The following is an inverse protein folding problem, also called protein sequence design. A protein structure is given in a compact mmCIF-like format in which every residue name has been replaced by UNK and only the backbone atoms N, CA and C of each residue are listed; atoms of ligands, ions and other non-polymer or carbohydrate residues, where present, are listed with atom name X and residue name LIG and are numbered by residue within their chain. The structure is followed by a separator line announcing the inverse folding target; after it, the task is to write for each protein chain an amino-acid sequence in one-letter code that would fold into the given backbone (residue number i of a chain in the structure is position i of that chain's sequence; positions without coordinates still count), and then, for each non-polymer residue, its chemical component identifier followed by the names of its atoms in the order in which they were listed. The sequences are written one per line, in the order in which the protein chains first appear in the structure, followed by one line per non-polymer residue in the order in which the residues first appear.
data_IF_723056773903
#
_entry.id   IF_723056773903
#
_cell.length_a   1.000
_cell.length_b   1.000
_cell.length_c   1.000
_cell.angle_alpha   90.00
_cell.angle_beta   90.00
_cell.angle_gamma   90.00
#
_symmetry.space_group_name_H-M   'P 1'
#
loop_
_entity.id
_entity.type
_entity.pdbx_description
1 polymer ?
2 non-polymer ?
3 non-polymer ?
4 water ?
#
# COMPACT_ATOMS: atom_id res chain seq x y z
N UNK A 20 16.90 -23.20 7.53
CA UNK A 20 17.56 -24.53 7.65
C UNK A 20 16.54 -25.65 7.96
N UNK A 21 15.24 -25.33 7.77
CA UNK A 21 14.10 -26.25 8.03
C UNK A 21 12.94 -26.03 7.00
N UNK A 22 11.91 -26.89 7.03
CA UNK A 22 10.95 -26.96 5.94
C UNK A 22 9.47 -26.67 6.28
N UNK A 23 8.65 -26.56 5.24
CA UNK A 23 7.21 -26.37 5.36
C UNK A 23 6.50 -27.03 4.21
N UNK A 24 5.27 -27.44 4.45
CA UNK A 24 4.46 -28.00 3.41
C UNK A 24 3.22 -27.15 3.26
N UNK A 25 2.89 -26.83 2.02
CA UNK A 25 1.70 -26.07 1.73
C UNK A 25 0.97 -26.74 0.58
N UNK A 26 -0.22 -27.25 0.88
CA UNK A 26 -1.02 -28.02 -0.06
C UNK A 26 -0.20 -29.12 -0.74
N UNK A 27 0.41 -29.96 0.09
CA UNK A 27 1.13 -31.12 -0.40
C UNK A 27 2.53 -30.82 -0.90
N UNK A 28 2.92 -29.55 -0.95
CA UNK A 28 4.22 -29.17 -1.50
C UNK A 28 5.18 -28.61 -0.46
N UNK A 29 6.42 -29.06 -0.58
CA UNK A 29 7.44 -28.70 0.37
C UNK A 29 8.20 -27.47 -0.07
N UNK A 30 8.50 -26.61 0.91
CA UNK A 30 9.26 -25.38 0.71
C UNK A 30 10.41 -25.35 1.70
N UNK A 31 11.60 -24.95 1.24
CA UNK A 31 12.75 -24.78 2.12
C UNK A 31 12.75 -23.35 2.60
N UNK A 32 12.97 -23.14 3.90
CA UNK A 32 13.02 -21.78 4.46
C UNK A 32 14.41 -21.16 4.41
N UNK A 33 14.62 -20.20 3.53
CA UNK A 33 15.89 -19.49 3.49
C UNK A 33 16.03 -18.63 4.75
N UNK A 34 15.07 -17.75 4.99
CA UNK A 34 15.12 -16.86 6.16
C UNK A 34 13.74 -16.30 6.45
N UNK A 35 13.62 -15.72 7.63
CA UNK A 35 12.45 -14.96 8.02
C UNK A 35 12.68 -13.47 7.78
N UNK A 36 11.80 -12.85 7.00
CA UNK A 36 11.88 -11.42 6.69
C UNK A 36 11.22 -10.61 7.79
N UNK A 37 10.08 -11.09 8.30
CA UNK A 37 9.30 -10.33 9.29
C UNK A 37 8.49 -11.19 10.25
N UNK A 38 8.38 -10.68 11.49
CA UNK A 38 7.69 -11.34 12.61
C UNK A 38 6.46 -10.52 13.01
N UNK A 39 5.75 -10.96 14.05
CA UNK A 39 4.53 -10.28 14.53
C UNK A 39 3.64 -11.10 15.46
N UNK A 40 2.50 -10.50 15.83
CA UNK A 40 1.36 -11.23 16.39
C UNK A 40 0.37 -11.51 15.25
N UNK A 41 -0.11 -12.75 15.15
CA UNK A 41 0.68 -13.92 15.45
C UNK A 41 0.97 -14.40 14.03
N UNK A 42 1.89 -13.70 13.36
CA UNK A 42 2.15 -13.98 11.94
C UNK A 42 3.61 -13.69 11.54
N UNK A 43 4.07 -14.37 10.48
CA UNK A 43 5.47 -14.32 10.08
C UNK A 43 5.60 -14.46 8.57
N UNK A 44 6.62 -13.85 7.99
CA UNK A 44 6.89 -14.10 6.58
C UNK A 44 8.30 -14.69 6.44
N UNK A 45 8.36 -15.84 5.78
CA UNK A 45 9.63 -16.44 5.42
C UNK A 45 9.87 -16.34 3.90
N UNK A 46 11.15 -16.18 3.54
CA UNK A 46 11.56 -16.27 2.17
C UNK A 46 11.90 -17.72 1.92
N UNK A 47 11.33 -18.32 0.88
CA UNK A 47 11.41 -19.77 0.72
C UNK A 47 11.65 -20.18 -0.72
N UNK A 48 12.14 -21.40 -0.87
CA UNK A 48 12.39 -22.02 -2.16
C UNK A 48 11.54 -23.26 -2.33
N UNK A 49 10.90 -23.41 -3.49
CA UNK A 49 10.19 -24.64 -3.82
C UNK A 49 11.13 -25.70 -4.44
N UNK A 50 10.57 -26.84 -4.86
CA UNK A 50 11.41 -27.93 -5.39
C UNK A 50 12.14 -27.56 -6.69
N UNK A 51 11.51 -26.73 -7.51
CA UNK A 51 12.13 -26.18 -8.72
C UNK A 51 13.11 -25.05 -8.34
N UNK A 52 13.31 -24.83 -7.03
CA UNK A 52 14.26 -23.83 -6.52
C UNK A 52 13.80 -22.43 -6.93
N UNK A 53 12.48 -22.24 -7.08
CA UNK A 53 11.87 -20.92 -7.35
C UNK A 53 11.63 -20.23 -6.03
N UNK A 54 11.67 -18.89 -6.02
CA UNK A 54 11.60 -18.13 -4.77
C UNK A 54 10.22 -17.50 -4.44
N UNK A 55 9.82 -17.60 -3.17
CA UNK A 55 8.50 -17.12 -2.73
C UNK A 55 8.55 -16.49 -1.35
N UNK A 56 7.54 -15.68 -1.01
CA UNK A 56 7.34 -15.30 0.38
C UNK A 56 6.18 -16.17 0.80
N UNK A 57 6.28 -16.73 2.00
CA UNK A 57 5.19 -17.46 2.62
C UNK A 57 4.89 -16.74 3.91
N UNK A 58 3.64 -16.27 4.03
CA UNK A 58 3.15 -15.67 5.27
C UNK A 58 2.46 -16.81 6.00
N UNK A 59 2.67 -16.83 7.29
CA UNK A 59 2.02 -17.78 8.14
C UNK A 59 1.37 -17.03 9.26
N UNK A 60 0.10 -17.32 9.52
CA UNK A 60 -0.67 -16.67 10.57
C UNK A 60 -1.13 -17.77 11.53
N UNK A 61 -0.86 -17.56 12.82
CA UNK A 61 -1.28 -18.48 13.87
C UNK A 61 -2.63 -18.01 14.35
N UNK A 62 -3.62 -18.90 14.34
CA UNK A 62 -4.99 -18.51 14.71
C UNK A 62 -5.33 -18.91 16.15
N UNK A 63 -4.35 -19.40 16.92
CA UNK A 63 -4.62 -19.96 18.26
C UNK A 63 -5.55 -19.08 19.12
N UNK A 64 -5.27 -17.79 19.17
CA UNK A 64 -6.06 -16.83 19.97
C UNK A 64 -6.82 -15.82 19.06
N UNK A 65 -7.24 -16.29 17.89
CA UNK A 65 -8.00 -15.51 16.90
C UNK A 65 -9.52 -15.75 17.01
N UNK A 66 -10.27 -14.66 17.21
CA UNK A 66 -11.75 -14.65 17.39
C UNK A 66 -12.55 -14.59 16.09
N UNK A 67 -13.80 -15.06 16.09
CA UNK A 67 -14.60 -15.21 14.85
C UNK A 67 -14.63 -13.99 13.94
N UNK A 68 -14.68 -12.82 14.56
CA UNK A 68 -14.69 -11.56 13.83
C UNK A 68 -13.33 -11.44 13.10
N UNK A 69 -12.25 -11.56 13.86
CA UNK A 69 -10.93 -11.60 13.27
C UNK A 69 -10.85 -12.61 12.12
N UNK A 70 -11.28 -13.85 12.39
CA UNK A 70 -11.18 -14.92 11.42
C UNK A 70 -11.93 -14.57 10.15
N UNK A 71 -13.11 -14.00 10.29
CA UNK A 71 -13.86 -13.66 9.11
C UNK A 71 -13.18 -12.53 8.34
N UNK A 72 -12.64 -11.55 9.06
CA UNK A 72 -11.89 -10.47 8.43
C UNK A 72 -10.77 -11.04 7.57
N UNK A 73 -10.04 -12.00 8.12
CA UNK A 73 -8.95 -12.67 7.39
C UNK A 73 -9.49 -13.46 6.19
N UNK A 74 -10.58 -14.17 6.38
CA UNK A 74 -11.08 -14.94 5.28
C UNK A 74 -11.48 -14.03 4.15
N UNK A 75 -11.95 -12.83 4.52
CA UNK A 75 -12.43 -11.85 3.54
C UNK A 75 -11.29 -11.27 2.74
N UNK A 76 -10.27 -10.75 3.39
CA UNK A 76 -9.09 -10.29 2.69
C UNK A 76 -8.47 -11.39 1.78
N UNK A 77 -8.34 -12.60 2.29
CA UNK A 77 -7.86 -13.71 1.44
C UNK A 77 -8.77 -13.90 0.21
N UNK A 78 -10.06 -13.74 0.38
CA UNK A 78 -10.97 -13.98 -0.74
C UNK A 78 -10.67 -12.98 -1.86
N UNK A 79 -10.50 -11.71 -1.47
CA UNK A 79 -10.35 -10.60 -2.41
C UNK A 79 -9.00 -10.59 -3.08
N UNK A 80 -7.95 -10.84 -2.31
CA UNK A 80 -6.63 -11.07 -2.91
C UNK A 80 -6.66 -12.14 -3.98
N UNK A 81 -7.41 -13.18 -3.70
CA UNK A 81 -7.49 -14.25 -4.65
C UNK A 81 -8.23 -13.82 -5.91
N UNK A 82 -9.34 -13.09 -5.75
CA UNK A 82 -10.14 -12.68 -6.90
C UNK A 82 -9.36 -11.68 -7.74
N UNK A 83 -8.84 -10.63 -7.11
CA UNK A 83 -8.21 -9.56 -7.83
C UNK A 83 -6.91 -9.99 -8.51
N UNK A 84 -6.35 -11.15 -8.16
CA UNK A 84 -5.33 -11.82 -9.00
C UNK A 84 -5.55 -11.57 -10.50
N UNK A 85 -6.64 -12.16 -11.03
CA UNK A 85 -6.95 -12.11 -12.45
C UNK A 85 -6.86 -10.68 -13.00
N UNK A 86 -7.30 -9.69 -12.21
CA UNK A 86 -7.66 -8.35 -12.74
C UNK A 86 -6.53 -7.33 -12.86
N UNK A 87 -5.35 -7.58 -12.27
CA UNK A 87 -4.23 -6.64 -12.38
C UNK A 87 -2.93 -7.18 -11.79
N UNK A 88 -1.87 -7.12 -12.56
CA UNK A 88 -0.59 -7.51 -12.03
C UNK A 88 0.01 -6.45 -11.11
N UNK A 89 -0.67 -5.32 -10.87
CA UNK A 89 -0.20 -4.40 -9.82
C UNK A 89 -0.69 -4.75 -8.42
N UNK A 90 -1.36 -5.91 -8.27
CA UNK A 90 -1.63 -6.52 -6.98
C UNK A 90 -0.69 -7.71 -6.82
N UNK A 91 -0.14 -7.89 -5.62
CA UNK A 91 0.80 -8.97 -5.26
C UNK A 91 0.25 -10.35 -5.65
N UNK A 92 1.10 -11.29 -6.07
CA UNK A 92 0.57 -12.60 -6.53
C UNK A 92 0.36 -13.50 -5.33
N UNK A 93 -0.80 -14.16 -5.32
CA UNK A 93 -1.09 -15.27 -4.41
C UNK A 93 -1.23 -16.52 -5.26
N UNK A 94 -0.27 -17.42 -5.09
CA UNK A 94 -0.19 -18.65 -5.92
C UNK A 94 -0.93 -19.77 -5.22
N UNK A 95 -0.94 -19.73 -3.89
CA UNK A 95 -1.59 -20.75 -3.10
C UNK A 95 -1.73 -20.41 -1.63
N UNK A 96 -2.54 -21.22 -0.97
CA UNK A 96 -2.70 -21.09 0.48
C UNK A 96 -3.27 -22.34 1.05
N UNK A 97 -2.94 -22.57 2.31
CA UNK A 97 -3.50 -23.65 3.08
C UNK A 97 -4.03 -23.08 4.39
N UNK A 98 -5.30 -23.34 4.67
CA UNK A 98 -5.94 -22.75 5.83
C UNK A 98 -6.63 -23.80 6.65
N UNK A 99 -6.29 -23.86 7.93
CA UNK A 99 -6.99 -24.72 8.89
C UNK A 99 -7.44 -23.86 10.07
N UNK A 100 -7.94 -24.52 11.11
CA UNK A 100 -8.41 -23.82 12.28
C UNK A 100 -7.25 -23.29 13.13
N UNK A 101 -6.06 -23.87 12.95
CA UNK A 101 -4.87 -23.46 13.71
C UNK A 101 -4.02 -22.41 13.00
N UNK A 102 -3.99 -22.43 11.66
CA UNK A 102 -3.10 -21.53 10.92
C UNK A 102 -3.52 -21.24 9.50
N UNK A 103 -2.96 -20.16 8.95
CA UNK A 103 -2.96 -19.94 7.50
C UNK A 103 -1.52 -20.03 6.97
N UNK A 104 -1.39 -20.50 5.75
CA UNK A 104 -0.14 -20.40 5.01
C UNK A 104 -0.47 -19.79 3.70
N UNK A 105 0.16 -18.69 3.34
CA UNK A 105 -0.13 -18.10 2.06
C UNK A 105 1.15 -18.14 1.28
N UNK A 106 1.06 -18.66 0.06
CA UNK A 106 2.21 -18.72 -0.80
C UNK A 106 2.10 -17.64 -1.87
N UNK A 107 2.92 -16.62 -1.66
CA UNK A 107 2.87 -15.38 -2.42
C UNK A 107 4.16 -15.09 -3.15
N UNK A 108 4.08 -14.15 -4.08
CA UNK A 108 5.24 -13.55 -4.75
C UNK A 108 6.18 -12.89 -3.73
N UNK A 109 7.49 -13.14 -3.84
CA UNK A 109 8.47 -12.50 -2.98
C UNK A 109 8.97 -11.15 -3.50
N UNK A 110 8.84 -10.13 -2.66
CA UNK A 110 9.31 -8.82 -3.01
C UNK A 110 10.81 -8.68 -2.87
N UNK A 111 11.35 -7.65 -3.53
CA UNK A 111 12.73 -7.28 -3.37
C UNK A 111 12.89 -6.40 -2.13
N UNK A 112 11.91 -5.55 -1.89
CA UNK A 112 11.96 -4.55 -0.81
C UNK A 112 10.61 -3.85 -0.80
N UNK A 113 10.21 -3.33 0.33
CA UNK A 113 8.98 -2.60 0.41
C UNK A 113 9.32 -1.18 0.12
N UNK A 114 8.32 -0.44 -0.33
CA UNK A 114 8.51 0.91 -0.77
C UNK A 114 9.10 1.77 0.34
N UNK A 115 8.67 1.56 1.57
CA UNK A 115 9.09 2.44 2.65
C UNK A 115 10.57 2.30 3.02
N UNK A 116 11.02 1.05 3.12
CA UNK A 116 12.43 0.79 3.26
C UNK A 116 13.11 1.45 2.10
N UNK A 117 12.56 1.25 0.91
CA UNK A 117 13.21 1.74 -0.29
C UNK A 117 13.36 3.27 -0.28
N UNK A 118 12.32 3.99 0.15
CA UNK A 118 12.39 5.45 0.26
C UNK A 118 13.25 5.93 1.43
N UNK A 119 13.09 5.30 2.60
CA UNK A 119 13.95 5.54 3.75
C UNK A 119 15.45 5.48 3.36
N UNK A 120 15.82 4.53 2.49
CA UNK A 120 17.24 4.31 2.11
C UNK A 120 17.61 4.95 0.75
N UNK A 121 16.73 5.80 0.19
CA UNK A 121 17.02 6.54 -1.05
C UNK A 121 17.26 8.04 -0.70
N UNK A 122 18.27 8.66 -1.33
CA UNK A 122 18.62 10.08 -1.08
C UNK A 122 17.94 11.07 -2.06
N UNK A 123 17.43 10.55 -3.18
CA UNK A 123 16.51 11.25 -4.07
C UNK A 123 15.91 10.19 -5.01
N UNK A 124 15.00 10.58 -5.89
CA UNK A 124 14.46 9.62 -6.83
C UNK A 124 14.49 10.11 -8.26
N UNK A 125 14.71 9.16 -9.16
CA UNK A 125 14.70 9.40 -10.58
C UNK A 125 13.30 9.89 -10.94
N UNK A 126 13.19 11.06 -11.59
CA UNK A 126 11.86 11.59 -11.92
C UNK A 126 10.98 10.61 -12.68
N UNK A 127 11.60 9.79 -13.53
CA UNK A 127 10.94 8.79 -14.34
C UNK A 127 10.53 7.61 -13.51
N UNK A 128 11.42 7.21 -12.61
CA UNK A 128 11.20 6.06 -11.77
C UNK A 128 10.00 6.34 -10.90
N UNK A 129 9.97 7.55 -10.32
CA UNK A 129 8.81 8.06 -9.58
C UNK A 129 7.50 8.05 -10.39
N UNK A 130 7.53 8.63 -11.58
CA UNK A 130 6.36 8.66 -12.43
C UNK A 130 5.89 7.24 -12.66
N UNK A 131 6.82 6.33 -12.89
CA UNK A 131 6.44 4.95 -13.14
C UNK A 131 5.86 4.26 -11.89
N UNK A 132 6.32 4.64 -10.69
CA UNK A 132 5.75 4.04 -9.48
C UNK A 132 4.36 4.61 -9.24
N UNK A 133 4.19 5.90 -9.54
CA UNK A 133 2.85 6.49 -9.44
C UNK A 133 1.87 5.70 -10.32
N UNK A 134 2.14 5.54 -11.62
CA UNK A 134 1.29 4.74 -12.49
C UNK A 134 0.90 3.42 -11.81
N UNK A 135 1.84 2.77 -11.16
CA UNK A 135 1.55 1.52 -10.52
C UNK A 135 0.59 1.70 -9.34
N UNK A 136 0.89 2.64 -8.44
CA UNK A 136 0.02 2.87 -7.28
C UNK A 136 -1.37 3.12 -7.78
N UNK A 137 -1.53 3.99 -8.77
CA UNK A 137 -2.88 4.30 -9.30
C UNK A 137 -3.57 3.06 -9.86
N UNK A 138 -2.84 2.17 -10.52
CA UNK A 138 -3.49 0.99 -11.12
C UNK A 138 -3.98 -0.01 -10.04
N UNK A 139 -3.19 -0.18 -8.98
CA UNK A 139 -3.60 -1.12 -7.93
C UNK A 139 -4.85 -0.62 -7.24
N UNK A 140 -4.81 0.65 -6.84
CA UNK A 140 -5.90 1.23 -6.09
C UNK A 140 -7.09 1.39 -6.98
N UNK A 141 -6.88 1.77 -8.22
CA UNK A 141 -7.99 1.84 -9.17
C UNK A 141 -8.69 0.50 -9.15
N UNK A 142 -7.94 -0.59 -9.04
CA UNK A 142 -8.58 -1.89 -9.14
C UNK A 142 -9.55 -2.19 -7.99
N UNK A 143 -9.08 -1.96 -6.78
CA UNK A 143 -9.78 -2.41 -5.61
C UNK A 143 -11.02 -1.51 -5.59
N UNK A 144 -10.83 -0.23 -5.88
CA UNK A 144 -11.98 0.66 -6.00
C UNK A 144 -13.01 0.12 -6.95
N UNK A 145 -12.62 -0.48 -8.07
CA UNK A 145 -13.58 -1.06 -9.03
C UNK A 145 -14.34 -2.22 -8.44
N UNK A 146 -13.81 -2.83 -7.38
CA UNK A 146 -14.54 -3.90 -6.70
C UNK A 146 -15.20 -3.45 -5.37
N UNK A 147 -15.29 -2.16 -5.12
CA UNK A 147 -15.96 -1.68 -3.92
C UNK A 147 -15.11 -1.56 -2.67
N UNK A 148 -13.83 -1.90 -2.75
CA UNK A 148 -12.91 -1.81 -1.62
C UNK A 148 -12.29 -0.41 -1.55
N UNK A 149 -12.31 0.20 -0.37
CA UNK A 149 -11.59 1.45 -0.12
C UNK A 149 -10.54 1.13 0.95
N UNK A 150 -9.27 1.20 0.62
CA UNK A 150 -8.26 0.75 1.54
C UNK A 150 -8.27 1.59 2.80
N UNK A 151 -8.22 2.89 2.62
CA UNK A 151 -8.39 3.84 3.73
C UNK A 151 -7.29 3.77 4.80
N UNK A 152 -6.18 3.11 4.49
CA UNK A 152 -4.99 3.25 5.30
C UNK A 152 -3.74 3.01 4.49
N UNK A 153 -3.55 3.81 3.44
CA UNK A 153 -2.48 3.58 2.50
C UNK A 153 -1.20 4.19 2.96
N UNK A 154 -0.12 3.42 2.93
CA UNK A 154 1.20 3.90 3.28
C UNK A 154 2.20 3.34 2.28
N UNK A 155 3.45 3.83 2.33
CA UNK A 155 4.48 3.16 1.55
C UNK A 155 4.68 1.68 1.92
N UNK A 156 4.55 1.31 3.20
CA UNK A 156 4.75 -0.09 3.60
C UNK A 156 3.72 -1.03 2.98
N UNK A 157 2.60 -0.49 2.50
CA UNK A 157 1.62 -1.31 1.80
C UNK A 157 2.02 -1.68 0.37
N UNK A 158 3.22 -1.29 -0.06
CA UNK A 158 3.67 -1.55 -1.43
C UNK A 158 5.00 -2.23 -1.50
N UNK A 159 5.17 -2.99 -2.57
CA UNK A 159 6.30 -3.88 -2.68
C UNK A 159 6.89 -3.62 -4.05
N UNK A 160 8.20 -3.61 -4.14
CA UNK A 160 8.90 -3.49 -5.41
C UNK A 160 9.27 -4.89 -5.90
N UNK A 161 8.68 -5.33 -7.00
CA UNK A 161 8.98 -6.65 -7.53
C UNK A 161 9.45 -6.59 -8.99
N UNK A 162 10.75 -6.66 -9.21
CA UNK A 162 11.21 -6.70 -10.57
C UNK A 162 10.81 -5.36 -11.21
N UNK A 163 11.36 -4.28 -10.62
CA UNK A 163 11.17 -2.89 -11.09
C UNK A 163 9.79 -2.28 -10.93
N UNK A 164 8.84 -3.08 -10.46
CA UNK A 164 7.42 -2.78 -10.57
C UNK A 164 6.81 -2.70 -9.16
N UNK A 165 5.96 -1.70 -8.92
CA UNK A 165 5.28 -1.57 -7.61
C UNK A 165 4.01 -2.43 -7.53
N UNK A 166 3.88 -3.17 -6.44
CA UNK A 166 2.68 -3.99 -6.25
C UNK A 166 2.08 -3.79 -4.86
N UNK A 167 0.74 -3.73 -4.85
CA UNK A 167 -0.08 -3.58 -3.62
C UNK A 167 -0.32 -4.95 -2.99
N UNK A 168 -0.05 -5.05 -1.69
CA UNK A 168 -0.04 -6.34 -1.01
C UNK A 168 -1.26 -6.66 -0.17
N UNK A 169 -2.06 -5.65 0.13
CA UNK A 169 -3.03 -5.70 1.21
C UNK A 169 -4.18 -4.76 0.84
N UNK A 170 -5.36 -4.96 1.40
CA UNK A 170 -6.54 -4.16 1.02
C UNK A 170 -7.20 -3.44 2.17
N UNK A 171 -6.59 -3.47 3.35
CA UNK A 171 -7.11 -2.72 4.49
C UNK A 171 -8.25 -3.40 5.19
N UNK A 172 -8.53 -4.65 4.81
CA UNK A 172 -9.66 -5.39 5.37
C UNK A 172 -9.24 -6.14 6.62
N UNK A 173 -8.23 -7.00 6.50
CA UNK A 173 -7.68 -7.70 7.67
C UNK A 173 -6.99 -6.67 8.58
N UNK A 190 5.24 7.09 8.89
CA UNK A 190 4.48 7.07 10.13
C UNK A 190 3.04 6.72 9.87
N UNK A 191 2.22 6.79 10.91
CA UNK A 191 0.82 6.36 10.84
C UNK A 191 -0.06 7.51 10.29
N UNK A 192 -0.21 8.53 11.14
CA UNK A 192 -1.09 9.68 10.93
C UNK A 192 -0.71 10.61 9.75
N UNK A 193 0.52 10.48 9.23
CA UNK A 193 1.02 11.32 8.12
C UNK A 193 0.17 11.31 6.86
N UNK A 194 -0.28 10.11 6.49
CA UNK A 194 -0.98 9.86 5.23
C UNK A 194 -2.51 9.83 5.44
N UNK A 195 -2.93 10.21 6.64
CA UNK A 195 -4.30 10.11 7.04
C UNK A 195 -5.05 11.28 6.46
N UNK A 196 -6.14 11.01 5.73
CA UNK A 196 -6.98 12.09 5.19
C UNK A 196 -7.77 12.76 6.30
N UNK A 197 -8.14 14.03 6.10
CA UNK A 197 -8.84 14.75 7.15
C UNK A 197 -10.25 14.24 7.43
N UNK A 198 -10.86 13.55 6.46
CA UNK A 198 -12.21 12.99 6.67
C UNK A 198 -12.22 11.79 7.63
N UNK A 199 -11.05 11.20 7.87
CA UNK A 199 -10.87 10.12 8.86
C UNK A 199 -10.65 10.69 10.26
N UNK A 200 -10.22 11.94 10.32
CA UNK A 200 -9.93 12.61 11.57
C UNK A 200 -11.21 13.23 12.14
N UNK A 201 -12.04 13.82 11.27
CA UNK A 201 -13.38 14.28 11.68
C UNK A 201 -14.38 13.11 11.99
N UNK A 202 -14.01 11.88 11.58
CA UNK A 202 -14.81 10.66 11.79
C UNK A 202 -14.30 9.84 13.00
N UNK A 214 -20.29 6.46 7.80
CA UNK A 214 -20.86 7.78 7.60
C UNK A 214 -19.99 8.69 6.70
N UNK A 215 -18.69 8.40 6.53
CA UNK A 215 -17.76 9.40 6.00
C UNK A 215 -16.60 8.95 5.09
N UNK A 216 -16.54 7.67 4.70
CA UNK A 216 -15.38 7.20 3.90
C UNK A 216 -15.70 6.77 2.45
N UNK A 217 -14.94 7.37 1.52
CA UNK A 217 -15.16 7.28 0.08
C UNK A 217 -13.83 6.94 -0.59
N UNK A 218 -13.88 6.53 -1.88
CA UNK A 218 -12.63 6.26 -2.63
C UNK A 218 -11.68 7.46 -2.66
N UNK A 219 -12.23 8.66 -2.56
CA UNK A 219 -11.44 9.86 -2.42
C UNK A 219 -10.46 9.85 -1.25
N UNK A 220 -10.73 9.11 -0.19
CA UNK A 220 -9.82 9.13 0.96
C UNK A 220 -8.49 8.49 0.58
N UNK A 221 -8.57 7.51 -0.34
CA UNK A 221 -7.40 6.81 -0.81
C UNK A 221 -6.57 7.77 -1.61
N UNK A 222 -7.22 8.60 -2.43
CA UNK A 222 -6.50 9.59 -3.24
C UNK A 222 -5.71 10.54 -2.37
N UNK A 223 -6.28 10.97 -1.24
CA UNK A 223 -5.53 11.81 -0.34
C UNK A 223 -4.24 11.10 0.07
N UNK A 224 -4.36 9.82 0.43
CA UNK A 224 -3.22 9.09 0.97
C UNK A 224 -2.15 8.85 -0.06
N UNK A 225 -2.54 8.44 -1.27
CA UNK A 225 -1.61 8.42 -2.41
C UNK A 225 -0.92 9.75 -2.59
N UNK A 226 -1.73 10.80 -2.57
CA UNK A 226 -1.20 12.16 -2.57
C UNK A 226 -0.03 12.33 -1.61
N UNK A 227 -0.17 11.82 -0.39
CA UNK A 227 0.89 11.95 0.59
C UNK A 227 2.18 11.20 0.19
N UNK A 228 2.02 10.07 -0.48
CA UNK A 228 3.15 9.25 -0.93
C UNK A 228 3.92 10.00 -2.02
N UNK A 229 3.26 10.35 -3.09
CA UNK A 229 3.91 11.13 -4.13
C UNK A 229 4.64 12.33 -3.50
N UNK A 230 3.95 13.05 -2.64
CA UNK A 230 4.53 14.21 -2.00
C UNK A 230 5.87 13.83 -1.35
N UNK A 231 5.87 12.75 -0.58
CA UNK A 231 7.11 12.21 -0.04
C UNK A 231 8.11 12.00 -1.19
N UNK A 232 7.68 11.33 -2.27
CA UNK A 232 8.60 11.02 -3.38
C UNK A 232 9.03 12.26 -4.18
N UNK A 233 8.35 13.38 -3.98
CA UNK A 233 8.71 14.59 -4.67
C UNK A 233 9.53 15.50 -3.79
N UNK A 234 9.13 15.65 -2.52
CA UNK A 234 9.78 16.60 -1.61
C UNK A 234 10.62 15.93 -0.52
N UNK A 235 10.71 14.60 -0.54
CA UNK A 235 11.46 13.88 0.49
C UNK A 235 10.84 13.96 1.90
N UNK A 236 9.53 14.22 1.98
CA UNK A 236 8.77 14.20 3.24
C UNK A 236 7.28 14.28 2.99
N UNK A 237 6.46 13.81 3.95
CA UNK A 237 5.01 13.97 3.86
C UNK A 237 4.65 15.41 4.23
N UNK A 238 3.44 15.87 3.87
CA UNK A 238 3.02 17.26 4.05
C UNK A 238 2.99 17.83 5.48
N UNK A 239 2.92 16.99 6.50
CA UNK A 239 2.84 17.51 7.88
C UNK A 239 3.93 16.95 8.79
N UNK A 240 5.01 16.50 8.16
CA UNK A 240 6.10 15.84 8.86
C UNK A 240 6.85 16.84 9.73
N UNK A 241 6.82 18.13 9.35
CA UNK A 241 7.41 19.21 10.16
C UNK A 241 6.75 19.29 11.52
N UNK A 242 5.44 19.05 11.57
CA UNK A 242 4.67 19.26 12.80
C UNK A 242 5.02 18.19 13.86
N UNK A 243 6.06 18.50 14.61
CA UNK A 243 6.49 17.76 15.79
C UNK A 243 5.34 17.03 16.47
N UNK A 244 4.39 17.79 17.02
CA UNK A 244 3.34 17.30 17.92
C UNK A 244 2.15 16.66 17.18
N UNK A 245 1.69 15.48 17.64
CA UNK A 245 0.74 14.68 16.87
C UNK A 245 -0.71 15.16 16.97
N UNK A 246 -1.05 15.95 17.99
CA UNK A 246 -2.36 16.62 18.02
C UNK A 246 -2.33 17.87 17.15
N UNK A 247 -1.27 18.68 17.28
CA UNK A 247 -1.08 19.87 16.45
C UNK A 247 -1.13 19.50 14.96
N UNK A 248 -0.54 18.35 14.64
CA UNK A 248 -0.66 17.72 13.30
C UNK A 248 -2.11 17.53 12.91
N UNK A 249 -2.86 16.87 13.78
CA UNK A 249 -4.25 16.55 13.47
C UNK A 249 -5.11 17.79 13.21
N UNK A 250 -4.86 18.86 13.97
CA UNK A 250 -5.52 20.14 13.67
C UNK A 250 -5.03 20.74 12.37
N UNK A 251 -3.73 20.64 12.13
CA UNK A 251 -3.15 21.04 10.85
C UNK A 251 -3.79 20.32 9.65
N UNK A 252 -4.04 19.02 9.77
CA UNK A 252 -4.54 18.24 8.64
C UNK A 252 -5.96 18.67 8.26
N UNK A 253 -6.75 19.09 9.25
CA UNK A 253 -8.15 19.40 9.00
C UNK A 253 -8.47 20.89 8.88
N UNK A 254 -7.49 21.77 9.19
CA UNK A 254 -7.71 23.23 9.26
C UNK A 254 -7.34 23.95 7.95
N UNK A 255 -8.32 24.62 7.29
CA UNK A 255 -8.08 25.25 5.98
C UNK A 255 -7.23 26.53 6.03
N UNK A 256 -7.24 27.23 7.17
CA UNK A 256 -6.28 28.34 7.40
C UNK A 256 -4.81 27.87 7.43
N UNK A 257 -4.55 26.58 7.16
CA UNK A 257 -3.19 26.06 7.06
C UNK A 257 -2.84 25.74 5.62
N UNK A 258 -2.28 26.71 4.90
CA UNK A 258 -1.82 26.47 3.52
C UNK A 258 -0.80 25.34 3.58
N UNK A 259 -0.99 24.32 2.74
CA UNK A 259 0.05 23.34 2.50
C UNK A 259 1.03 23.94 1.49
N UNK A 260 2.32 23.73 1.73
CA UNK A 260 3.37 24.27 0.84
C UNK A 260 3.67 23.30 -0.33
N UNK A 261 3.85 23.87 -1.53
CA UNK A 261 4.27 23.12 -2.72
C UNK A 261 5.38 23.89 -3.48
N UNK A 262 6.65 23.78 -3.02
CA UNK A 262 7.80 24.47 -3.64
C UNK A 262 7.94 24.27 -5.17
N UNK A 263 8.32 25.34 -5.89
CA UNK A 263 8.51 25.29 -7.34
C UNK A 263 9.47 24.16 -7.70
N UNK A 264 9.08 23.31 -8.64
CA UNK A 264 9.94 22.27 -9.15
C UNK A 264 9.76 22.19 -10.65
N UNK A 265 10.75 21.66 -11.37
CA UNK A 265 10.76 21.57 -12.82
C UNK A 265 9.52 20.95 -13.45
N UNK A 266 8.91 20.00 -12.76
CA UNK A 266 7.72 19.33 -13.27
C UNK A 266 6.47 20.00 -12.73
N UNK A 267 5.96 20.96 -13.49
CA UNK A 267 4.72 21.67 -13.12
C UNK A 267 3.51 20.72 -13.04
N UNK A 268 3.52 19.64 -13.81
CA UNK A 268 2.47 18.62 -13.74
C UNK A 268 2.39 17.97 -12.34
N UNK A 269 3.53 17.47 -11.87
CA UNK A 269 3.67 16.86 -10.57
C UNK A 269 3.06 17.76 -9.49
N UNK A 270 3.43 19.04 -9.55
CA UNK A 270 2.89 20.09 -8.69
C UNK A 270 1.36 20.19 -8.71
N UNK A 271 0.78 20.04 -9.90
CA UNK A 271 -0.67 20.10 -10.08
C UNK A 271 -1.27 18.83 -9.48
N UNK A 272 -0.71 17.68 -9.81
CA UNK A 272 -1.27 16.43 -9.30
C UNK A 272 -1.35 16.52 -7.80
N UNK A 273 -0.23 16.90 -7.17
CA UNK A 273 -0.18 17.02 -5.71
C UNK A 273 -1.20 18.03 -5.19
N UNK A 274 -1.26 19.20 -5.81
CA UNK A 274 -2.22 20.24 -5.40
C UNK A 274 -3.65 19.68 -5.39
N UNK A 275 -3.91 18.73 -6.31
CA UNK A 275 -5.26 18.17 -6.54
C UNK A 275 -5.68 17.06 -5.60
N UNK A 276 -4.74 16.18 -5.29
CA UNK A 276 -4.96 15.09 -4.33
C UNK A 276 -5.08 15.59 -2.92
N UNK A 277 -4.35 16.64 -2.59
CA UNK A 277 -4.32 17.12 -1.21
C UNK A 277 -5.36 18.23 -0.88
N UNK A 278 -6.42 18.35 -1.68
CA UNK A 278 -7.53 19.23 -1.31
C UNK A 278 -8.32 18.59 -0.15
N UNK A 279 -8.48 19.35 0.93
CA UNK A 279 -9.06 18.83 2.16
C UNK A 279 -10.52 18.39 2.06
N UNK A 280 -11.27 19.00 1.16
CA UNK A 280 -12.67 18.58 0.92
C UNK A 280 -12.71 17.49 -0.14
N UNK A 281 -13.08 16.26 0.24
CA UNK A 281 -13.13 15.14 -0.74
C UNK A 281 -13.91 15.46 -2.01
N UNK A 282 -15.01 16.19 -1.86
CA UNK A 282 -15.80 16.63 -3.03
C UNK A 282 -14.97 17.50 -4.00
N UNK A 283 -14.07 18.34 -3.46
CA UNK A 283 -13.15 19.17 -4.26
C UNK A 283 -11.94 18.38 -4.75
N UNK A 284 -11.60 17.32 -4.04
CA UNK A 284 -10.44 16.46 -4.38
C UNK A 284 -10.67 15.67 -5.69
N UNK A 285 -9.55 15.31 -6.33
CA UNK A 285 -9.56 14.62 -7.62
C UNK A 285 -9.79 13.08 -7.48
N UNK A 286 -10.30 12.43 -8.53
CA UNK A 286 -10.68 11.02 -8.47
C UNK A 286 -9.63 10.18 -9.13
N UNK A 287 -9.55 8.91 -8.73
CA UNK A 287 -8.57 8.00 -9.35
C UNK A 287 -8.73 7.98 -10.85
N UNK A 288 -9.97 7.92 -11.36
CA UNK A 288 -10.03 7.85 -12.82
C UNK A 288 -9.63 9.16 -13.51
N UNK A 289 -9.78 10.29 -12.83
CA UNK A 289 -9.30 11.57 -13.40
C UNK A 289 -7.76 11.58 -13.38
N UNK A 290 -7.17 11.33 -12.22
CA UNK A 290 -5.71 11.16 -12.09
C UNK A 290 -5.09 10.32 -13.20
N UNK A 291 -5.81 9.27 -13.63
CA UNK A 291 -5.35 8.42 -14.74
C UNK A 291 -5.27 9.07 -16.12
N UNK A 292 -6.00 10.17 -16.32
CA UNK A 292 -6.01 10.92 -17.60
C UNK A 292 -5.18 12.24 -17.52
N UNK A 293 -4.54 12.46 -16.37
CA UNK A 293 -3.79 13.68 -16.08
C UNK A 293 -2.50 13.72 -16.90
N UNK A 294 -2.11 14.92 -17.34
CA UNK A 294 -0.87 15.10 -18.07
C UNK A 294 0.34 14.40 -17.47
N UNK A 295 0.38 14.32 -16.15
CA UNK A 295 1.53 13.77 -15.48
C UNK A 295 1.76 12.30 -15.83
N UNK A 296 0.75 11.45 -15.68
CA UNK A 296 0.89 10.05 -16.03
C UNK A 296 0.83 9.82 -17.53
N UNK A 297 0.37 10.80 -18.31
CA UNK A 297 0.14 10.54 -19.75
C UNK A 297 1.20 11.07 -20.68
N UNK A 298 1.93 12.09 -20.27
CA UNK A 298 2.97 12.71 -21.12
C UNK A 298 4.36 12.65 -20.46
N UNK A 299 5.42 12.37 -21.24
CA UNK A 299 6.82 12.46 -20.74
C UNK A 299 7.77 12.89 -21.85
X LIG B 1 14.89 -6.26 2.99
X LIG B 1 15.53 -5.97 4.37
X LIG B 1 15.26 -4.55 4.91
X LIG B 1 16.41 -3.74 4.66
X LIG B 1 14.01 -3.92 4.25
X LIG B 1 12.90 -4.93 3.92
X LIG B 1 13.44 -6.06 3.12
X LIG B 1 12.53 -6.89 2.47
X LIG B 1 12.96 -8.05 1.84
X LIG B 1 12.01 -8.84 1.20
X LIG B 1 12.40 -10.00 0.58
X LIG B 1 13.81 -10.19 0.57
X LIG B 1 11.20 -6.50 2.45
X LIG B 1 10.27 -7.29 1.81
X LIG B 1 10.65 -8.47 1.18
X LIG B 1 9.73 -9.25 0.54
X LIG B 1 8.44 -9.47 0.91
X LIG B 1 7.89 -9.00 2.11
X LIG B 1 7.65 -10.18 0.07
X LIG B 1 6.35 -10.43 0.33
X LIG B 1 5.42 -11.07 -0.36
X LIG B 1 4.30 -11.05 0.38
X LIG B 1 4.51 -10.37 1.52
X LIG B 1 5.77 -10.00 1.52
X LIG B 1 6.55 -9.28 2.42
X LIG B 1 5.96 -8.83 3.55
X LIG B 1 6.65 -8.43 4.63
X LIG B 1 7.81 -9.10 4.97
X LIG B 1 8.53 -8.69 6.10
X LIG B 1 8.09 -7.62 6.89
X LIG B 1 6.93 -6.97 6.57
X LIG B 1 6.20 -7.37 5.43
X LIG B 1 4.76 -6.44 5.09
X LIG B 1 4.26 -5.86 6.37
X LIG B 1 3.76 -7.30 4.37
X LIG B 1 5.23 -5.04 4.06
X LIG B 1 6.11 -4.08 4.86
X LIG B 1 5.97 -5.58 2.86
X LIG C 1 -1.59 -10.47 8.98
X LIG C 1 -3.00 -10.52 9.16
X LIG C 1 -3.27 -11.85 8.48
X LIG C 1 -4.26 -11.76 7.47
X LIG C 1 -4.04 -12.82 6.57
X LIG C 1 -4.35 -12.15 5.27
X LIG C 1 -3.11 -11.82 4.69
X LIG C 1 -3.35 -11.34 3.34
X LIG C 1 -2.59 -10.06 3.05
X LIG C 1 -1.20 -10.51 2.93
X LIG C 1 -0.30 -9.38 2.94
X LIG C 1 0.86 -9.59 3.86
X LIG C 1 0.67 -8.83 5.09
X LIG C 1 1.89 -9.02 5.94
X LIG C 1 1.71 -9.57 7.39
X LIG C 1 0.46 -9.03 7.90
X LIG D 1 -10.64 -19.13 -7.53
X LIG D 1 -10.88 -19.52 -6.15
X LIG D 1 -10.31 -20.88 -5.72
X LIG D 1 -8.86 -20.87 -5.53
X LIG D 1 -8.57 -21.05 -4.09
X LIG D 1 -7.19 -21.66 -3.80
X LIG D 1 -6.19 -21.27 -4.79
X LIG D 1 -5.54 -20.01 -4.40
X LIG D 1 -4.82 -19.31 -5.58
X LIG D 1 -5.84 -18.83 -6.51
X LIG D 1 -5.37 -18.45 -7.88
X LIG D 1 -6.50 -18.48 -8.94
X LIG D 1 -7.45 -17.40 -8.75
#
# INVERSE_FOLDING_TARGET
MHHHHHHSSGVDLGTENLYFQSMSVKGRIYSILKQIGSGGSSKVFQVLNEKKQIYAIKYVNLEEADNQTLDSYRNEIAYLNKLQQHSDKIIRLYDYEITDQYIYMVMECGNIDLNSWLKKKKSIDPWERKSYWKNMLEAVHTIHQHGIVHSDLKPANFLIVDGMLKLIDFGIANQMQPDTTSVVKDSQVGTVNYMPPEAIKDMSSSRENGKSKSKISPKSDVWSLGCILYYMTYGKTPFQQIINQISKLHAIIDPNHEIEFPDIPEKDLQDVLKCCLKRDPKQRISIPELLAHPYVQIQTHPVNQMAKGTTEE
S22 CAT CAU CAV OAY CAW CAX NAS CAN CAO CAP OAQ CAR CAM CAL CAK NAJ CAA CAB NAF CAE NAI CAH CAG CAD CAC NAZ CBA CBF CBE CBD CBC CBB SBG OBH OBI CBJ CBL CBK
7PE O19 C18 C17 O16 C15 C14 O13 C12 C11 O10 C9 C8 O7 C6 C5 O4
7PE O13 C12 C11 O10 C9 C8 O7 C6 C5 O4 C3 C2 O1
#
